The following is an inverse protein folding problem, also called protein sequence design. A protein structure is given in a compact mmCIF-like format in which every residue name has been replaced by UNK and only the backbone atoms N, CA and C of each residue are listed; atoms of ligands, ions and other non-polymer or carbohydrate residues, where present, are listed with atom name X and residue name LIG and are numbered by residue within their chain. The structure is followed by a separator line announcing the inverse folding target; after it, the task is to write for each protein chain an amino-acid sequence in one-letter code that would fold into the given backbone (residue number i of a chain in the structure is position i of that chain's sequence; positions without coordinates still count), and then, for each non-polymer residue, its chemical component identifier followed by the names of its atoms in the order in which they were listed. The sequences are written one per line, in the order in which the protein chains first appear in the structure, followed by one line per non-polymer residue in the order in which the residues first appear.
data_IF_172870272569
#
_entry.id   IF_172870272569
#
_cell.length_a   1.000
_cell.length_b   1.000
_cell.length_c   1.000
_cell.angle_alpha   90.00
_cell.angle_beta   90.00
_cell.angle_gamma   90.00
#
_symmetry.space_group_name_H-M   'P 1'
#
loop_
_entity.id
_entity.type
_entity.pdbx_description
1 polymer ?
#
# COMPACT_ATOMS: atom_id res chain seq x y z
N UNK A 1 -6.18 6.63 17.68
CA UNK A 1 -5.71 6.85 16.46
C UNK A 1 -4.01 5.79 17.06
N UNK A 2 -3.56 5.33 16.84
CA UNK A 2 -2.31 5.02 16.96
C UNK A 2 -0.97 6.29 16.23
N UNK A 3 0.01 6.57 17.22
CA UNK A 3 0.73 8.12 16.99
C UNK A 3 1.48 6.92 16.03
N UNK A 4 1.80 6.62 14.73
CA UNK A 4 2.48 6.33 13.83
C UNK A 4 4.04 7.11 13.60
N UNK A 5 4.69 7.50 14.45
CA UNK A 5 5.83 8.27 13.96
C UNK A 5 7.39 6.98 13.28
N UNK A 6 7.82 7.86 12.56
CA UNK A 6 7.76 9.00 11.39
C UNK A 6 6.51 9.20 11.03
N UNK A 7 5.47 10.57 10.65
CA UNK A 7 4.98 10.69 9.83
C UNK A 7 5.16 11.55 9.14
N UNK A 8 5.13 11.96 7.80
CA UNK A 8 5.19 10.77 6.78
C UNK A 8 5.88 9.72 6.48
N UNK A 9 5.52 8.56 6.13
CA UNK A 9 6.58 7.67 6.15
C UNK A 9 8.02 7.73 5.07
N UNK A 10 7.73 8.50 4.47
CA UNK A 10 8.85 9.07 3.41
C UNK A 10 8.85 10.03 3.48
N UNK A 11 9.91 11.10 3.21
CA UNK A 11 10.19 12.35 2.76
C UNK A 11 10.85 12.23 1.14
N UNK A 12 10.90 13.15 0.58
CA UNK A 12 10.46 13.64 -0.75
C UNK A 12 12.31 12.85 -1.39
N UNK A 13 13.03 13.48 0.14
CA UNK A 13 14.44 13.04 -0.48
C UNK A 13 14.67 11.26 -0.84
N UNK A 14 14.08 10.07 -0.10
CA UNK A 14 13.70 9.39 0.24
C UNK A 14 13.44 8.58 -1.41
N UNK A 15 12.19 9.26 -1.48
CA UNK A 15 11.71 9.03 -2.97
C UNK A 15 12.59 9.30 -4.13
N UNK A 16 13.37 10.30 -4.13
CA UNK A 16 14.50 10.86 -5.24
C UNK A 16 15.43 9.79 -5.40
N UNK A 17 16.26 9.22 -3.97
CA UNK A 17 16.94 8.57 -3.83
C UNK A 17 16.67 6.72 -4.84
N UNK A 18 15.44 6.70 -4.68
CA UNK A 18 14.87 5.24 -5.52
C UNK A 18 14.53 5.51 -7.05
N UNK A 19 14.06 6.75 -7.26
CA UNK A 19 13.62 7.10 -8.47
C UNK A 19 14.26 8.15 -8.93
N UNK A 20 15.29 7.91 -9.59
CA UNK A 20 16.44 8.54 -10.87
C UNK A 20 15.49 9.71 -12.02
N UNK A 21 14.42 9.20 -12.18
CA UNK A 21 13.77 9.73 -13.30
C UNK A 21 12.45 10.91 -12.78
N UNK A 22 12.89 10.90 -11.63
CA UNK A 22 11.71 12.15 -10.70
C UNK A 22 11.58 13.37 -11.82
N UNK A 23 10.86 13.59 -11.99
CA UNK A 23 10.07 15.17 -12.87
C UNK A 23 10.23 16.67 -12.01
N UNK A 24 11.25 16.86 -12.93
CA UNK A 24 11.29 17.90 -12.18
C UNK A 24 10.37 19.18 -12.22
N UNK A 25 10.38 19.92 -11.08
CA UNK A 25 9.19 20.33 -9.94
C UNK A 25 8.08 19.85 -9.87
N UNK A 26 8.34 18.71 -9.72
CA UNK A 26 7.31 17.56 -8.56
C UNK A 26 7.44 17.28 -7.61
N UNK A 27 8.15 18.60 -6.57
CA UNK A 27 8.65 18.59 -4.99
C UNK A 27 7.42 18.86 -4.17
N UNK A 28 7.04 19.84 -4.75
CA UNK A 28 5.82 20.06 -3.97
C UNK A 28 4.26 19.26 -4.01
N UNK A 29 4.00 18.62 -5.31
CA UNK A 29 3.20 17.68 -5.51
C UNK A 29 3.74 16.02 -4.70
N UNK A 30 4.78 15.83 -5.08
CA UNK A 30 5.15 14.51 -4.43
C UNK A 30 5.17 14.28 -2.80
N UNK A 31 5.18 15.89 -1.78
CA UNK A 31 4.94 15.97 -0.42
C UNK A 31 4.13 15.88 -0.27
N UNK A 32 2.43 16.40 -1.14
CA UNK A 32 1.47 16.42 -0.58
C UNK A 32 0.95 14.59 -0.87
N UNK A 33 1.54 14.16 -2.10
CA UNK A 33 1.17 12.59 -2.10
C UNK A 33 1.64 11.55 -1.45
N UNK A 34 2.68 12.01 -0.49
CA UNK A 34 3.74 11.28 0.22
C UNK A 34 2.63 11.15 1.70
N UNK A 35 2.21 12.71 2.56
CA UNK A 35 1.66 12.82 3.46
C UNK A 35 0.05 11.65 3.13
N UNK A 36 -0.85 11.77 2.03
CA UNK A 36 -2.16 11.42 1.48
C UNK A 36 -2.02 9.59 1.53
N UNK A 37 -0.80 9.25 0.68
CA UNK A 37 -0.42 7.34 0.48
C UNK A 37 -0.31 7.30 1.86
N UNK A 38 0.85 7.71 2.95
CA UNK A 38 0.78 7.68 3.71
C UNK A 38 -0.63 7.41 5.13
N UNK A 39 -1.31 8.36 5.20
CA UNK A 39 -2.73 7.89 5.86
C UNK A 39 -3.33 7.20 4.57
N UNK A 40 -4.14 6.51 3.12
CA UNK A 40 -4.24 5.86 2.43
C UNK A 40 -3.46 4.28 3.02
N UNK A 41 -2.25 4.24 3.36
CA UNK A 41 -1.96 3.09 3.74
C UNK A 41 -2.43 2.62 5.29
N UNK A 42 -2.62 3.58 6.18
CA UNK A 42 -3.34 3.19 7.31
C UNK A 42 -4.50 2.82 7.53
N UNK A 43 -5.00 3.88 6.55
CA UNK A 43 -6.98 3.47 6.52
C UNK A 43 -7.27 2.16 6.01
N UNK A 44 -6.48 1.89 4.94
CA UNK A 44 -6.40 0.29 4.50
C UNK A 44 -5.75 -1.09 5.16
N UNK A 45 -4.76 -0.60 5.69
CA UNK A 45 -3.89 -1.30 6.78
C UNK A 45 -3.29 -0.82 7.69
N UNK A 46 -4.37 -1.11 8.82
CA UNK A 46 -4.08 -0.40 10.34
C UNK A 46 -2.94 -1.24 10.85
N UNK A 47 -2.94 -2.24 10.32
CA UNK A 47 -1.64 -2.91 11.21
C UNK A 47 -0.28 -2.53 10.32
N UNK A 48 -0.15 -1.41 9.21
CA UNK A 48 0.87 -0.76 8.48
C UNK A 48 1.40 -0.40 10.02
N UNK A 49 0.56 0.33 10.79
CA UNK A 49 1.69 0.97 12.00
C UNK A 49 2.60 0.11 12.83
N UNK A 50 2.30 -1.18 12.63
CA UNK A 50 3.59 -1.91 13.48
C UNK A 50 4.45 -2.60 12.99
N UNK A 51 4.34 -2.79 11.56
CA UNK A 51 5.73 -3.34 10.49
C UNK A 51 6.70 -2.34 10.90
N UNK A 52 7.87 -2.74 10.22
CA UNK A 52 9.49 -2.25 10.23
C UNK A 52 8.62 -0.64 9.21
N UNK A 53 9.98 -0.14 9.89
CA UNK A 53 9.86 1.61 9.10
C UNK A 53 10.45 1.29 7.66
N UNK A 54 11.61 0.65 7.28
CA UNK A 54 11.95 0.36 6.18
C UNK A 54 10.57 -0.12 5.30
N UNK A 55 9.89 -1.25 5.39
CA UNK A 55 8.92 -1.37 4.46
C UNK A 55 8.13 -1.10 4.49
N UNK A 56 7.81 -0.04 5.54
CA UNK A 56 6.38 1.53 5.10
C UNK A 56 6.82 2.28 4.28
N UNK A 57 8.19 3.07 4.06
CA UNK A 57 9.26 3.47 3.53
C UNK A 57 9.02 3.00 2.05
N UNK A 58 9.30 1.95 1.85
CA UNK A 58 9.72 1.45 0.97
C UNK A 58 8.19 0.98 -0.38
N UNK A 59 7.12 1.00 0.33
CA UNK A 59 5.30 0.76 0.01
C UNK A 59 5.23 2.20 -0.41
N UNK A 60 5.32 3.07 0.26
CA UNK A 60 4.80 4.43 0.51
C UNK A 60 5.15 5.14 -0.60
N UNK A 61 7.09 5.03 -1.12
CA UNK A 61 7.57 5.61 -2.42
C UNK A 61 7.10 5.00 -3.39
N UNK A 62 6.81 3.37 -3.12
CA UNK A 62 6.39 2.73 -4.77
C UNK A 62 4.87 3.47 -5.18
N UNK A 63 3.96 3.21 -3.96
CA UNK A 63 2.49 3.90 -4.06
C UNK A 63 2.51 5.15 -5.15
N UNK A 64 3.13 6.13 -4.48
CA UNK A 64 3.35 7.50 -5.11
C UNK A 64 4.13 7.87 -6.11
N UNK A 65 5.05 6.57 -6.48
CA UNK A 65 5.72 6.71 -7.56
C UNK A 65 4.82 6.56 -8.62
N UNK A 66 4.04 5.11 -8.55
CA UNK A 66 2.82 4.84 -9.46
C UNK A 66 1.84 5.39 -9.75
N UNK A 67 1.44 6.92 -8.86
CA UNK A 67 0.52 7.69 -9.17
C UNK A 67 0.81 8.78 -9.78
N UNK A 68 2.51 9.31 -9.69
CA UNK A 68 2.92 9.86 -10.18
C UNK A 68 3.41 9.85 -11.90
N UNK A 69 3.41 8.11 -11.96
CA UNK A 69 3.67 7.54 -13.27
C UNK A 69 2.60 7.98 -14.31
N UNK A 70 1.64 8.40 -13.91
CA UNK A 70 0.22 8.48 -15.07
C UNK A 70 0.35 9.58 -15.74
N UNK A 71 1.02 8.91 -17.15
CA UNK A 71 1.22 9.84 -17.67
C UNK A 71 -0.25 10.78 -18.36
N UNK A 72 -0.13 12.37 -18.60
CA UNK A 72 -1.30 12.85 -18.56
C UNK A 72 -1.82 12.48 -19.95
N UNK A 73 -1.20 11.88 -20.67
CA UNK A 73 -2.31 12.12 -22.00
C UNK A 73 -2.72 10.50 -22.21
N UNK A 74 -2.91 9.61 -21.09
CA UNK A 74 -3.57 8.66 -20.74
C UNK A 74 -4.57 8.55 -19.50
N UNK A 75 -4.67 9.60 -18.87
CA UNK A 75 -5.53 9.94 -18.30
C UNK A 75 -6.91 9.75 -18.94
N UNK A 76 -7.93 8.87 -18.09
CA UNK A 76 -9.35 8.34 -18.38
C UNK A 76 -9.75 7.32 -19.86
N UNK A 77 -8.14 6.79 -20.76
CA UNK A 77 -8.37 6.11 -21.60
C UNK A 77 -7.51 4.56 -21.06
N UNK A 78 -8.38 3.75 -21.13
CA UNK A 78 -8.55 2.34 -20.56
C UNK A 78 -6.90 1.55 -21.69
N UNK A 79 -7.39 1.88 -22.93
CA UNK A 79 -6.79 1.44 -24.04
C UNK A 79 -6.47 2.33 -25.52
N UNK A 80 -5.57 2.77 -25.61
CA UNK A 80 -4.91 3.22 -26.83
C UNK A 80 -4.66 1.94 -27.81
N UNK A 81 -5.49 2.16 -29.18
CA UNK A 81 -4.65 1.04 -30.00
C UNK A 81 -4.29 2.34 -31.43
N UNK A 82 -3.05 2.29 -32.01
CA UNK A 82 -2.59 2.90 -32.83
C UNK A 82 -2.27 2.06 -33.99
N UNK A 83 -2.35 2.17 -34.80
CA UNK A 83 -1.88 1.22 -36.26
C UNK A 83 -1.74 2.45 -37.68
N UNK A 84 -0.36 1.92 -37.72
CA UNK A 84 0.17 2.48 -39.15
C UNK A 84 0.39 0.97 -39.99
N UNK A 85 -0.40 1.32 -40.97
CA UNK A 85 0.23 -0.01 -42.03
C UNK A 85 -0.43 -1.11 -41.32
N UNK A 86 1.20 -2.28 -41.59
CA UNK A 86 1.20 -3.51 -41.23
C UNK A 86 1.28 -3.64 -39.27
N UNK A 87 1.81 -2.35 -38.45
CA UNK A 87 1.71 -2.38 -37.61
C UNK A 87 0.59 -1.78 -36.77
N UNK A 88 0.39 -2.68 -35.66
CA UNK A 88 -0.44 -1.70 -34.63
C UNK A 88 0.35 -2.31 -33.22
N UNK A 89 0.09 -1.17 -32.60
CA UNK A 89 0.46 -0.77 -31.21
C UNK A 89 -0.55 -0.92 -30.05
N UNK A 90 -0.83 -1.67 -29.09
CA UNK A 90 -1.79 -1.17 -28.75
C UNK A 90 -1.24 -1.11 -27.19
N UNK A 91 -1.53 -0.05 -26.03
CA UNK A 91 -1.07 0.54 -24.95
C UNK A 91 -2.09 -0.03 -24.26
N UNK A 92 -2.04 -0.28 -22.91
CA UNK A 92 -3.34 -0.65 -21.86
C UNK A 92 -2.78 0.59 -20.66
N UNK A 93 -3.63 1.78 -20.26
CA UNK A 93 -2.86 2.06 -18.86
C UNK A 93 -3.25 1.40 -18.10
N UNK A 94 -2.15 1.19 -17.13
CA UNK A 94 -2.23 0.31 -15.68
C UNK A 94 -3.24 1.43 -14.84
N UNK A 95 -3.23 2.28 -14.90
CA UNK A 95 -3.64 2.79 -13.92
C UNK A 95 -4.22 4.32 -14.41
N UNK A 96 -5.49 4.79 -15.29
CA UNK A 96 -5.76 5.52 -15.94
C UNK A 96 -6.46 6.38 -15.04
N UNK A 97 -6.52 6.76 -14.14
CA UNK A 97 -7.38 7.46 -12.45
C UNK A 97 -6.19 7.93 -11.81
N UNK A 98 -4.94 7.69 -11.79
CA UNK A 98 -4.15 7.76 -10.85
C UNK A 98 -4.38 7.61 -9.07
N UNK A 99 -5.27 6.97 -9.08
CA UNK A 99 -5.66 6.82 -7.77
C UNK A 99 -4.53 5.74 -7.10
N UNK A 100 -4.71 5.96 -5.99
CA UNK A 100 -3.35 4.95 -4.85
C UNK A 100 -4.06 3.34 -4.96
N UNK A 101 -3.33 2.15 -5.21
CA UNK A 101 -3.63 1.03 -4.97
C UNK A 101 -1.96 0.75 -4.43
N UNK A 102 -2.82 -0.52 -3.50
CA UNK A 102 -1.66 -1.89 -2.94
C UNK A 102 -1.39 -2.52 -3.86
N UNK A 103 -0.68 -3.60 -4.15
CA UNK A 103 -0.41 -4.72 -4.27
C UNK A 103 -0.44 -5.97 -3.73
N UNK A 104 -1.23 -7.16 -3.72
CA UNK A 104 -1.39 -8.00 -3.28
C UNK A 104 -0.01 -8.51 -2.02
N UNK A 105 1.31 -8.03 -2.56
CA UNK A 105 2.36 -8.47 -1.88
C UNK A 105 2.74 -7.71 -0.94
N UNK A 106 2.40 -5.90 -1.54
CA UNK A 106 2.88 -5.00 -0.63
C UNK A 106 1.47 -5.19 0.64
N UNK A 107 0.50 -5.37 0.12
CA UNK A 107 -0.55 -5.75 0.95
C UNK A 107 0.11 -6.62 2.29
N UNK A 108 0.88 -7.98 2.16
CA UNK A 108 1.10 -8.85 2.75
C UNK A 108 2.29 -8.05 3.84
N UNK A 109 2.75 -7.50 2.89
CA UNK A 109 4.26 -6.94 3.13
C UNK A 109 4.06 -6.01 4.80
N UNK A 110 2.77 -5.21 4.41
CA UNK A 110 2.25 -4.56 5.65
C UNK A 110 1.56 -5.31 6.47
N UNK A 111 1.40 -6.51 6.27
CA UNK A 111 0.82 -7.36 7.40
C UNK A 111 -1.00 -7.73 7.11
N UNK A 112 -1.54 -6.66 6.12
CA UNK A 112 -2.54 -7.03 5.68
C UNK A 112 -3.00 -8.03 4.31
N UNK A 113 -4.03 -8.69 4.72
CA UNK A 113 -4.31 -9.73 3.84
C UNK A 113 -3.47 -10.79 3.32
N UNK A 114 -2.43 -11.46 4.61
CA UNK A 114 -2.46 -12.56 4.74
C UNK A 114 -3.27 -13.83 5.73
N UNK A 115 -3.34 -15.15 5.02
CA UNK A 115 -4.36 -15.69 5.38
C UNK A 115 -3.50 -16.25 7.26
N UNK A 116 -4.38 -15.91 7.99
CA UNK A 116 -4.58 -16.48 9.58
C UNK A 116 -4.60 -17.42 10.07
N UNK A 117 -3.65 -18.45 10.08
CA UNK A 117 -4.20 -19.92 11.02
C UNK A 117 -4.53 -19.73 12.18
N UNK A 118 -5.94 -20.49 12.79
CA UNK A 118 -6.32 -19.72 14.37
C UNK A 118 -6.53 -21.53 14.74
N UNK A 119 -6.36 -22.36 15.57
CA UNK A 119 -6.99 -23.30 16.21
C UNK A 119 -8.11 -22.53 17.25
N UNK A 120 -9.27 -23.46 17.31
CA UNK A 120 -10.04 -23.40 17.83
C UNK A 120 -10.24 -24.61 18.85
N UNK A 121 -9.80 -24.39 20.28
CA UNK A 121 -10.48 -25.49 21.00
C UNK A 121 -12.11 -25.54 20.83
N UNK A 122 -12.14 -26.95 20.62
CA UNK A 122 -13.69 -27.65 20.37
C UNK A 122 -14.26 -27.84 21.98
N UNK A 123 -13.03 -28.04 22.88
CA UNK A 123 -13.64 -28.80 23.94
C UNK A 123 -14.61 -27.81 24.97
N UNK A 124 -15.62 -28.32 25.56
CA UNK A 124 -16.27 -27.09 26.27
C UNK A 124 -15.12 -26.83 27.67
N UNK A 125 -14.84 -25.88 28.03
CA UNK A 125 -13.81 -25.85 29.29
C UNK A 125 -14.73 -26.62 30.53
N UNK A 126 -13.92 -27.18 30.44
CA UNK A 126 -14.25 -28.51 32.15
C UNK A 126 -14.28 -27.33 33.12
N UNK A 127 -15.63 -27.21 33.95
CA UNK A 127 -15.64 -27.07 35.27
C UNK A 127 -14.72 -27.60 36.30
N UNK A 128 -13.89 -26.87 37.03
CA UNK A 128 -13.03 -27.54 37.78
C UNK A 128 -13.88 -28.19 38.80
N UNK A 129 -14.12 -29.32 38.97
CA UNK A 129 -15.44 -29.76 39.97
C UNK A 129 -15.28 -29.62 41.29
N UNK A 130 -16.11 -29.46 42.04
CA UNK A 130 -16.09 -28.73 43.18
C UNK A 130 -16.53 -30.02 43.93
N UNK A 131 -15.26 -30.33 44.87
CA UNK A 131 -15.69 -31.54 45.68
C UNK A 131 -16.12 -30.97 46.82
N UNK A 132 -17.00 -31.97 47.43
CA UNK A 132 -18.55 -32.00 48.51
C UNK A 132 -17.14 -31.68 50.04
N UNK A 133 -15.99 -31.97 49.80
CA UNK A 133 -15.27 -32.29 51.09
C UNK A 133 -14.39 -31.05 51.08
N UNK A 134 -14.42 -30.12 50.42
CA UNK A 134 -13.73 -28.76 50.21
C UNK A 134 -14.86 -27.43 51.00
N UNK A 135 -15.31 -27.96 52.10
CA UNK A 135 -16.50 -26.89 52.64
C UNK A 135 -16.37 -26.91 54.23
#
# INVERSE_FOLDING_TARGET
MADVLPFPFATVDDLKLRWPDFPVGGDSHAGVLLEDASQYILDVCPTAGEVSESTRRRVVCSVVRRAMEVESELVGVESMQMGAGPYQETRKALNPHGDFYLTKQEKLSLGCGGQKAFTVDMMPVRPTPVYPWEV
#
